data_IF_816724228901
#
_entry.id   IF_816724228901
#
_cell.length_a   1.000
_cell.length_b   1.000
_cell.length_c   1.000
_cell.angle_alpha   90.00
_cell.angle_beta   90.00
_cell.angle_gamma   90.00
#
_symmetry.space_group_name_H-M   'P 1'
#
loop_
_entity.id
_entity.type
_entity.pdbx_description
1 polymer ?
#
# COMPACT_ATOMS: atom_id res chain seq x y z
N UNK A 1 5.29 39.60 -18.39
CA UNK A 1 5.15 38.73 -17.56
C UNK A 1 6.68 37.69 -18.13
N UNK A 2 7.78 37.41 -17.73
CA UNK A 2 8.87 36.45 -18.46
C UNK A 2 8.34 35.25 -18.41
N UNK A 3 8.42 34.93 -19.47
CA UNK A 3 8.60 33.47 -19.79
C UNK A 3 9.33 32.33 -18.41
N UNK A 4 8.57 31.92 -17.89
CA UNK A 4 9.54 30.89 -16.95
C UNK A 4 9.28 29.69 -18.07
N UNK A 5 10.81 29.46 -18.24
CA UNK A 5 11.48 28.80 -19.20
C UNK A 5 10.85 27.37 -18.59
N UNK A 6 10.50 25.71 -19.21
CA UNK A 6 10.71 25.19 -18.89
C UNK A 6 12.28 23.96 -18.85
N UNK A 7 12.06 24.01 -17.68
CA UNK A 7 13.47 23.45 -17.21
C UNK A 7 13.06 21.66 -16.58
N UNK A 8 13.81 20.83 -17.00
CA UNK A 8 14.12 19.26 -16.35
C UNK A 8 14.07 19.37 -15.21
N UNK A 9 15.22 19.94 -14.85
CA UNK A 9 15.90 20.03 -13.79
C UNK A 9 15.04 20.85 -12.14
N UNK A 10 14.50 21.94 -12.77
CA UNK A 10 13.16 22.00 -12.00
C UNK A 10 12.58 21.12 -11.67
N UNK A 11 11.93 20.73 -12.94
CA UNK A 11 10.90 19.48 -12.37
C UNK A 11 11.43 18.92 -11.54
N UNK A 12 12.33 18.13 -11.67
CA UNK A 12 12.94 16.96 -10.89
C UNK A 12 13.07 17.49 -9.49
N UNK A 13 13.73 19.00 -9.03
CA UNK A 13 13.83 19.30 -8.01
C UNK A 13 12.79 19.08 -7.39
N UNK A 14 10.76 20.03 -7.67
CA UNK A 14 10.21 19.54 -7.28
C UNK A 14 9.70 18.29 -7.15
N UNK A 15 9.74 17.64 -7.77
CA UNK A 15 9.52 15.90 -7.56
C UNK A 15 10.46 15.62 -6.14
N UNK A 16 11.34 15.53 -6.19
CA UNK A 16 12.38 15.39 -4.64
C UNK A 16 11.67 15.80 -3.59
N UNK A 17 11.10 16.98 -3.36
CA UNK A 17 10.42 17.49 -2.54
C UNK A 17 9.84 16.70 -1.69
N UNK A 18 8.64 15.45 -2.90
CA UNK A 18 7.28 14.47 -2.10
C UNK A 18 8.46 12.79 -1.54
N UNK A 19 9.67 12.95 -1.73
CA UNK A 19 10.29 11.77 -1.11
C UNK A 19 9.99 11.57 -0.08
N UNK A 20 8.77 10.91 0.46
CA UNK A 20 8.48 10.65 1.85
C UNK A 20 6.84 10.32 1.50
N UNK A 21 6.41 9.49 2.38
CA UNK A 21 5.67 8.25 2.77
C UNK A 21 4.04 9.92 2.63
N UNK A 22 3.35 9.36 1.95
CA UNK A 22 1.86 10.64 2.48
C UNK A 22 0.83 10.29 1.83
N UNK A 23 0.16 9.64 2.85
CA UNK A 23 -1.28 9.17 2.87
C UNK A 23 -1.98 9.78 3.14
N UNK A 24 -3.32 9.94 2.44
CA UNK A 24 -4.04 10.24 2.83
C UNK A 24 -4.63 10.92 3.85
N UNK A 25 -5.03 11.88 4.41
CA UNK A 25 -6.07 11.94 5.44
C UNK A 25 -4.38 12.54 7.18
N UNK A 26 -2.97 12.22 5.99
CA UNK A 26 -2.04 12.51 7.42
C UNK A 26 -1.72 13.59 7.06
N UNK A 27 -0.36 14.12 8.20
CA UNK A 27 0.09 15.67 8.41
C UNK A 27 1.22 15.62 6.90
N UNK A 28 1.46 14.30 6.54
CA UNK A 28 2.65 14.24 5.44
C UNK A 28 1.54 14.50 3.71
N UNK A 29 0.54 13.93 4.10
CA UNK A 29 -0.36 14.72 2.70
C UNK A 29 -0.66 16.29 2.86
N UNK A 30 -1.05 16.80 3.70
CA UNK A 30 -1.39 18.21 4.20
C UNK A 30 0.23 19.01 3.68
N UNK A 31 1.38 18.70 4.01
CA UNK A 31 2.90 19.02 3.72
C UNK A 31 2.83 19.19 2.23
N UNK A 32 2.23 17.67 1.53
CA UNK A 32 2.22 17.71 0.02
C UNK A 32 1.45 18.87 -0.23
N UNK A 33 0.72 18.67 0.05
CA UNK A 33 -0.39 20.14 -0.72
C UNK A 33 0.12 21.27 -0.41
N UNK A 34 0.45 21.44 0.31
CA UNK A 34 0.90 22.93 1.05
C UNK A 34 2.37 23.03 -0.05
N UNK A 35 2.80 22.16 -0.21
CA UNK A 35 3.94 22.27 -1.21
C UNK A 35 3.58 22.72 -2.63
N UNK A 36 2.72 21.57 -2.95
CA UNK A 36 1.88 22.19 -4.65
C UNK A 36 1.54 23.37 -4.39
N UNK A 37 0.59 24.19 -3.63
CA UNK A 37 0.34 25.74 -3.45
C UNK A 37 1.18 26.44 -3.63
N UNK A 38 2.44 26.02 -3.02
CA UNK A 38 3.50 27.28 -2.67
C UNK A 38 4.34 27.00 -4.36
N UNK A 39 4.35 26.22 -5.09
CA UNK A 39 4.72 26.11 -6.30
C UNK A 39 3.93 26.87 -7.43
N UNK A 40 2.51 26.43 -7.48
CA UNK A 40 1.36 27.22 -7.85
C UNK A 40 1.52 28.66 -7.71
N UNK A 41 1.71 29.31 -6.34
CA UNK A 41 1.70 30.60 -6.22
C UNK A 41 2.87 31.58 -6.86
N UNK A 42 4.06 30.47 -7.22
CA UNK A 42 5.23 31.02 -7.60
C UNK A 42 5.20 31.17 -9.10
N UNK A 43 4.18 30.50 -9.58
CA UNK A 43 4.13 31.04 -11.02
C UNK A 43 2.44 32.16 -11.09
N UNK A 44 1.87 32.53 -9.89
CA UNK A 44 1.42 33.81 -9.84
C UNK A 44 0.03 33.09 -10.33
N UNK A 45 -0.54 31.43 -9.65
CA UNK A 45 -1.64 31.01 -9.76
C UNK A 45 -2.13 31.47 -8.17
N UNK A 46 -3.46 31.64 -8.08
CA UNK A 46 -4.44 31.38 -6.80
C UNK A 46 -5.20 29.36 -6.97
N UNK A 47 -4.99 29.28 -5.37
CA UNK A 47 -5.38 27.90 -5.75
C UNK A 47 -6.03 27.52 -4.15
N UNK A 48 -7.01 26.94 -4.19
CA UNK A 48 -8.04 26.72 -2.86
C UNK A 48 -7.54 25.25 -2.85
N UNK A 49 -7.77 24.82 -1.56
CA UNK A 49 -7.79 23.73 -1.01
C UNK A 49 -9.41 23.02 -1.02
N UNK A 50 -9.67 21.95 -1.86
CA UNK A 50 -11.27 21.24 -1.42
C UNK A 50 -11.08 20.17 -0.49
N UNK A 51 -11.31 20.29 0.50
CA UNK A 51 -11.22 19.32 1.34
C UNK A 51 -12.68 18.17 1.39
N UNK A 52 -12.47 16.69 1.82
CA UNK A 52 -13.46 15.87 1.57
C UNK A 52 -13.36 14.86 2.53
N UNK A 53 -13.92 13.93 3.01
CA UNK A 53 -13.62 13.13 4.47
C UNK A 53 -13.96 11.85 3.11
N UNK A 54 -13.56 10.53 3.49
CA UNK A 54 -13.29 9.13 2.94
C UNK A 54 -13.00 8.09 4.04
N UNK A 55 -13.64 7.11 4.33
CA UNK A 55 -13.23 5.71 5.14
C UNK A 55 -11.91 5.12 4.83
N UNK A 56 -11.33 4.95 5.45
CA UNK A 56 -9.64 4.04 5.30
C UNK A 56 -9.46 3.31 6.18
N UNK A 57 -8.44 2.32 6.31
CA UNK A 57 -7.58 1.81 7.61
C UNK A 57 -6.71 2.54 7.90
N UNK A 58 -6.62 2.19 9.62
CA UNK A 58 -5.50 2.14 10.10
C UNK A 58 -4.98 1.33 10.75
N UNK A 59 -3.35 1.00 9.97
CA UNK A 59 -2.77 -0.61 10.98
C UNK A 59 -1.99 -0.04 11.83
N UNK A 60 -2.46 -0.43 13.39
CA UNK A 60 -1.53 -0.03 14.48
C UNK A 60 -0.19 -0.93 14.59
N UNK A 61 -0.39 -2.45 13.80
CA UNK A 61 0.28 -3.29 13.98
C UNK A 61 0.28 -4.18 12.66
N UNK A 62 1.41 -4.39 12.00
CA UNK A 62 1.77 -5.41 11.23
C UNK A 62 3.23 -5.98 11.41
N UNK A 63 3.04 -7.49 11.86
CA UNK A 63 4.33 -8.18 11.64
C UNK A 63 4.39 -9.64 11.05
N UNK A 64 5.16 -10.14 10.78
CA UNK A 64 5.28 -11.47 10.27
C UNK A 64 6.91 -12.15 11.00
N UNK A 65 6.78 -12.86 11.33
CA UNK A 65 8.15 -13.59 12.14
C UNK A 65 7.69 -15.27 11.54
N UNK A 66 9.12 -15.21 11.47
CA UNK A 66 9.42 -16.89 10.90
C UNK A 66 9.54 -17.83 12.25
N UNK A 67 8.68 -18.36 12.60
CA UNK A 67 8.93 -18.91 13.84
C UNK A 67 9.97 -21.00 14.38
N UNK A 68 9.49 -21.50 12.78
CA UNK A 68 10.61 -22.28 12.18
C UNK A 68 10.99 -22.29 10.74
N UNK A 69 11.74 -22.91 10.49
CA UNK A 69 13.09 -23.62 11.34
C UNK A 69 14.16 -22.60 11.96
N UNK A 70 13.82 -21.48 12.05
CA UNK A 70 14.38 -20.19 12.30
C UNK A 70 13.54 -19.03 13.23
N UNK A 71 14.17 -18.24 13.48
CA UNK A 71 12.97 -17.31 14.14
C UNK A 71 13.86 -16.20 13.36
N UNK A 72 12.65 -15.23 12.91
CA UNK A 72 12.99 -14.23 12.08
C UNK A 72 11.74 -13.07 11.86
N UNK A 73 12.04 -11.71 12.35
CA UNK A 73 10.87 -11.02 12.00
C UNK A 73 11.30 -10.36 10.66
N UNK A 74 10.12 -9.65 10.13
CA UNK A 74 10.58 -9.01 8.60
C UNK A 74 9.30 -7.78 8.44
N UNK A 75 10.27 -7.25 7.69
CA UNK A 75 9.45 -5.57 7.33
C UNK A 75 8.64 -6.08 6.94
N UNK A 76 7.40 -5.83 6.87
CA UNK A 76 5.79 -6.11 6.14
C UNK A 76 4.73 -4.62 6.80
N UNK A 77 4.02 -4.44 5.27
CA UNK A 77 2.78 -3.65 5.65
C UNK A 77 1.89 -4.61 5.93
N UNK A 78 0.89 -3.79 6.57
CA UNK A 78 -0.82 -4.48 6.61
C UNK A 78 -1.77 -4.32 5.35
N UNK A 79 -2.53 -5.28 5.45
CA UNK A 79 -3.13 -5.12 3.70
C UNK A 79 -4.61 -4.83 4.67
N UNK A 80 -4.98 -3.62 3.92
CA UNK A 80 -6.10 -2.94 4.19
C UNK A 80 -7.89 -3.45 4.03
N UNK A 81 -8.72 -3.67 4.74
CA UNK A 81 -10.01 -4.13 4.61
C UNK A 81 -10.42 -5.76 5.05
N UNK A 82 -8.83 -6.55 4.89
CA UNK A 82 -8.93 -8.06 5.53
C UNK A 82 -8.89 -7.64 7.13
N UNK A 83 -8.87 -9.26 7.32
CA UNK A 83 -9.44 -9.36 8.82
C UNK A 83 -8.16 -9.03 9.67
N UNK A 84 -8.56 -9.01 11.17
CA UNK A 84 -7.30 -8.46 12.16
C UNK A 84 -7.29 -9.35 12.83
N UNK A 85 -6.13 -9.96 13.35
CA UNK A 85 -5.92 -10.87 14.51
C UNK A 85 -5.87 -10.48 15.78
N UNK A 86 -5.86 -11.35 17.15
CA UNK A 86 -5.66 -10.96 18.39
C UNK A 86 -4.04 -10.40 18.37
N UNK A 87 -3.58 -9.72 19.76
CA UNK A 87 -2.58 -8.76 19.32
C UNK A 87 -1.53 -10.41 19.67
N UNK A 88 -1.46 -11.01 20.06
CA UNK A 88 -0.79 -12.61 20.12
C UNK A 88 -0.08 -12.98 18.99
N UNK A 89 -1.22 -12.66 17.55
CA UNK A 89 -1.34 -12.66 16.31
C UNK A 89 -1.58 -14.47 16.10
N UNK A 90 -2.10 -14.90 14.73
CA UNK A 90 -1.72 -16.18 14.63
C UNK A 90 -0.82 -16.72 13.52
N UNK A 91 -0.69 -18.22 14.53
CA UNK A 91 0.64 -19.00 14.21
C UNK A 91 0.29 -20.08 13.46
N UNK A 92 1.12 -20.03 12.03
CA UNK A 92 0.36 -21.43 11.05
C UNK A 92 1.44 -21.61 10.26
N UNK A 93 1.59 -23.31 9.64
CA UNK A 93 2.09 -23.54 8.58
C UNK A 93 2.49 -22.65 7.93
N UNK A 94 3.86 -22.12 6.97
CA UNK A 94 3.76 -21.43 5.72
C UNK A 94 3.99 -22.35 4.60
N UNK A 95 3.11 -22.47 3.52
CA UNK A 95 2.66 -22.45 2.16
C UNK A 95 3.15 -21.47 1.48
N UNK A 96 4.17 -21.60 0.67
CA UNK A 96 4.56 -21.11 -1.38
C UNK A 96 3.55 -21.92 -1.19
N UNK A 97 2.97 -20.72 -2.50
CA UNK A 97 1.95 -20.96 -3.64
C UNK A 97 2.69 -20.23 -4.88
N UNK A 98 2.99 -20.79 -5.69
CA UNK A 98 3.46 -20.48 -7.27
C UNK A 98 2.57 -20.19 -8.14
N UNK A 99 2.28 -19.05 -7.86
CA UNK A 99 1.03 -18.42 -9.36
C UNK A 99 1.87 -18.38 -10.89
N UNK A 100 1.87 -19.95 -11.28
CA UNK A 100 2.74 -19.53 -12.28
C UNK A 100 2.07 -18.98 -13.39
N UNK A 101 1.41 -19.19 -14.57
CA UNK A 101 1.12 -18.03 -15.34
C UNK A 101 0.26 -16.86 -15.26
N UNK A 102 -0.22 -16.95 -14.06
CA UNK A 102 -1.21 -15.45 -13.97
C UNK A 102 0.01 -14.39 -13.40
N UNK A 103 0.82 -13.91 -13.11
CA UNK A 103 2.18 -13.52 -12.76
C UNK A 103 1.92 -12.31 -14.11
N UNK A 104 2.32 -12.53 -14.88
CA UNK A 104 2.22 -11.75 -16.27
C UNK A 104 1.03 -10.92 -16.56
N UNK A 105 -0.21 -11.74 -16.41
CA UNK A 105 -1.90 -11.22 -16.20
C UNK A 105 -1.82 -9.78 -15.17
N UNK A 106 -1.26 -10.53 -13.45
CA UNK A 106 -1.68 -9.43 -12.80
C UNK A 106 -0.62 -8.26 -12.64
N UNK A 107 0.41 -8.56 -13.57
CA UNK A 107 1.04 -7.40 -13.69
C UNK A 107 0.41 -6.20 -14.83
N UNK A 108 -0.05 -6.36 -15.89
CA UNK A 108 -0.71 -5.82 -17.17
C UNK A 108 -1.83 -5.43 -17.08
N UNK A 109 -2.62 -6.18 -15.99
CA UNK A 109 -4.12 -5.89 -15.69
C UNK A 109 -4.36 -4.65 -14.93
N UNK A 110 -3.27 -5.07 -13.60
CA UNK A 110 -3.71 -4.35 -12.30
C UNK A 110 -4.96 -4.77 -11.50
N UNK A 111 -5.50 -5.94 -11.79
CA UNK A 111 -6.65 -6.51 -11.83
C UNK A 111 -7.18 -6.73 -10.33
N UNK A 112 -7.95 -5.94 -9.97
CA UNK A 112 -8.65 -6.53 -8.55
C UNK A 112 -9.40 -7.58 -8.99
N UNK A 113 -10.02 -8.15 -10.18
CA UNK A 113 -10.40 -9.64 -10.47
C UNK A 113 -9.62 -10.64 -10.28
N UNK A 114 -8.44 -10.38 -10.39
CA UNK A 114 -7.37 -11.37 -9.67
C UNK A 114 -7.14 -11.57 -8.43
N UNK A 115 -7.17 -10.33 -7.51
CA UNK A 115 -6.70 -9.99 -6.28
C UNK A 115 -7.99 -10.72 -5.88
N UNK A 116 -9.23 -10.32 -6.36
CA UNK A 116 -10.88 -10.63 -5.59
C UNK A 116 -10.51 -12.09 -5.42
N UNK A 117 -10.17 -12.77 -6.82
CA UNK A 117 -9.90 -15.11 -6.67
C UNK A 117 -9.54 -15.52 -6.08
N UNK A 118 -8.01 -14.75 -5.54
CA UNK A 118 -6.92 -15.65 -5.20
C UNK A 118 -7.46 -15.44 -3.81
N UNK A 119 -7.94 -14.37 -3.49
CA UNK A 119 -8.40 -14.28 -1.98
C UNK A 119 -9.98 -15.15 -1.46
N UNK A 120 -10.49 -14.67 -2.26
CA UNK A 120 -11.58 -16.05 -2.09
C UNK A 120 -11.22 -17.47 -2.24
N UNK A 121 -10.21 -17.69 -2.99
CA UNK A 121 -9.36 -19.09 -2.90
C UNK A 121 -8.55 -19.75 -1.94
N UNK A 122 -8.36 -18.45 -0.78
CA UNK A 122 -7.57 -18.73 -0.33
C UNK A 122 -8.39 -18.83 1.39
N UNK A 123 -9.66 -18.09 1.02
CA UNK A 123 -10.68 -18.13 2.16
C UNK A 123 -11.46 -19.80 1.71
N UNK A 124 -11.35 -20.51 0.66
CA UNK A 124 -12.48 -21.33 0.44
C UNK A 124 -11.43 -22.50 1.07
N UNK A 125 -9.67 -22.79 1.00
CA UNK A 125 -8.86 -23.25 1.09
C UNK A 125 -8.69 -23.28 2.63
N UNK A 126 -9.37 -22.39 3.35
CA UNK A 126 -9.30 -22.47 4.88
C UNK A 126 -7.87 -22.06 5.56
N UNK A 127 -7.32 -20.68 4.51
CA UNK A 127 -5.95 -20.60 5.00
C UNK A 127 -6.71 -19.41 6.31
N UNK A 128 -5.31 -19.74 7.28
CA UNK A 128 -5.30 -18.73 8.32
C UNK A 128 -4.91 -17.08 8.18
N UNK A 129 -4.24 -17.39 6.83
CA UNK A 129 -3.69 -15.98 6.47
C UNK A 129 -3.24 -16.14 5.40
N UNK A 130 -2.46 -14.70 5.12
CA UNK A 130 -1.99 -14.82 3.53
C UNK A 130 -0.59 -13.58 3.85
N UNK A 131 0.11 -13.89 2.79
CA UNK A 131 1.42 -12.88 2.45
C UNK A 131 1.68 -12.40 1.09
N UNK A 132 1.35 -11.68 1.24
CA UNK A 132 1.32 -11.27 -0.40
C UNK A 132 2.83 -10.42 -0.43
N UNK A 133 3.79 -10.53 -2.05
CA UNK A 133 4.77 -10.63 -2.13
C UNK A 133 4.82 -9.05 -3.51
N UNK A 134 5.90 -7.73 -3.00
CA UNK A 134 5.78 -6.95 -4.05
C UNK A 134 7.04 -6.47 -4.06
N UNK A 135 7.26 -5.58 -4.68
CA UNK A 135 8.58 -4.75 -4.88
C UNK A 135 9.33 -5.18 -6.41
N UNK A 136 10.87 -5.15 -6.60
CA UNK A 136 11.48 -5.56 -7.28
C UNK A 136 12.71 -6.45 -6.79
N UNK A 137 12.91 -7.52 -7.83
CA UNK A 137 14.58 -8.11 -7.53
C UNK A 137 15.85 -6.91 -7.32
N UNK A 138 15.18 -5.57 -7.83
CA UNK A 138 16.59 -4.76 -8.54
C UNK A 138 16.48 -4.08 -7.13
N UNK A 139 15.32 -3.31 -6.47
CA UNK A 139 15.31 -2.72 -5.43
C UNK A 139 16.08 -3.10 -4.31
N UNK A 140 16.79 -1.71 -3.89
CA UNK A 140 18.09 -1.93 -2.85
C UNK A 140 17.63 -0.48 -1.97
N UNK A 141 18.40 -0.94 -0.37
CA UNK A 141 18.51 0.36 0.17
C UNK A 141 16.82 0.39 0.96
N UNK A 142 16.25 2.10 0.69
CA UNK A 142 15.38 2.54 1.02
C UNK A 142 14.58 2.35 0.11
N UNK A 143 14.51 1.59 -1.04
CA UNK A 143 13.52 1.30 -2.20
C UNK A 143 12.98 -0.58 -1.43
N UNK A 144 13.67 -0.91 -0.25
CA UNK A 144 13.20 -2.17 0.01
C UNK A 144 11.86 -2.27 0.77
N UNK A 145 11.18 -1.33 0.36
CA UNK A 145 9.64 -1.26 1.53
C UNK A 145 8.82 -2.13 0.98
N UNK A 146 8.08 -3.19 1.35
CA UNK A 146 6.73 -3.91 1.18
C UNK A 146 5.28 -2.53 0.58
N UNK A 147 4.83 -2.30 -0.30
CA UNK A 147 3.95 -1.81 -0.37
C UNK A 147 2.51 -2.06 -0.29
N UNK A 148 2.01 -1.03 0.49
CA UNK A 148 0.67 -0.83 0.88
C UNK A 148 -0.60 -1.15 0.09
N UNK A 149 -1.42 -2.24 0.77
CA UNK A 149 -2.05 -3.29 -0.51
C UNK A 149 -3.23 -3.35 0.42
N UNK A 150 -4.77 -3.33 -0.35
CA UNK A 150 -5.86 -3.60 0.22
C UNK A 150 -6.64 -4.70 -0.37
N UNK A 151 -7.74 -5.72 -0.08
CA UNK A 151 -8.54 -6.15 -0.50
C UNK A 151 -9.49 -6.05 -1.29
N UNK A 152 -9.92 -5.86 -2.20
CA UNK A 152 -11.54 -5.61 -3.35
C UNK A 152 -12.32 -5.22 -2.60
N UNK A 153 -12.40 -3.69 -2.95
CA UNK A 153 -13.76 -3.16 -2.08
C UNK A 153 -14.95 -4.17 -2.35
N UNK A 154 -15.53 -4.70 -3.22
CA UNK A 154 -16.36 -5.61 -3.81
C UNK A 154 -16.13 -6.56 -2.79
N UNK A 155 -15.25 -7.28 -2.76
CA UNK A 155 -14.83 -8.66 -1.68
C UNK A 155 -15.24 -7.77 0.22
N UNK A 156 -14.44 -7.02 0.72
CA UNK A 156 -14.64 -6.62 1.81
C UNK A 156 -16.24 -6.11 1.93
N UNK A 157 -17.16 -5.98 0.93
CA UNK A 157 -19.08 -5.25 1.43
C UNK A 157 -19.51 -6.81 1.06
N UNK A 158 -18.75 -8.02 0.49
CA UNK A 158 -19.52 -9.10 0.41
C UNK A 158 -19.46 -9.60 1.62
N UNK A 159 -18.21 -10.00 2.65
CA UNK A 159 -17.93 -10.62 3.59
C UNK A 159 -17.99 -9.67 5.11
N UNK A 160 -18.49 -10.82 6.06
CA UNK A 160 -18.45 -10.32 7.48
C UNK A 160 -16.90 -10.18 8.29
N UNK A 161 -16.95 -9.58 9.10
CA UNK A 161 -15.50 -9.19 9.75
C UNK A 161 -15.12 -10.78 10.05
N UNK A 162 -15.49 -11.88 10.76
CA UNK A 162 -15.46 -12.74 10.62
C UNK A 162 -15.19 -13.58 9.60
N UNK A 163 -15.21 -13.61 8.50
CA UNK A 163 -14.75 -14.49 7.63
C UNK A 163 -13.74 -13.86 6.68
N UNK A 164 -13.13 -12.74 7.10
CA UNK A 164 -12.34 -11.91 6.42
C UNK A 164 -10.56 -12.74 7.22
N UNK A 165 -9.53 -13.67 6.35
CA UNK A 165 -8.85 -13.95 6.82
C UNK A 165 -7.49 -11.87 6.82
N UNK A 166 -6.84 -12.53 7.87
CA UNK A 166 -5.48 -11.62 7.61
C UNK A 166 -4.49 -11.09 6.79
N UNK A 167 -3.69 -10.81 6.62
CA UNK A 167 -2.87 -10.78 4.96
C UNK A 167 -1.59 -9.05 5.17
N UNK A 168 -0.68 -9.77 4.69
CA UNK A 168 0.83 -8.78 5.02
C UNK A 168 1.14 -9.00 3.68
N UNK A 169 1.57 -7.48 3.55
CA UNK A 169 2.81 -7.89 2.44
C UNK A 169 3.84 -7.40 2.75
N UNK A 170 4.93 -8.41 1.88
CA UNK A 170 6.73 -8.29 2.12
C UNK A 170 6.92 -7.90 0.63
N UNK A 171 8.27 -7.60 0.73
CA UNK A 171 8.96 -7.16 -0.22
C UNK A 171 9.57 -9.08 -1.01
N UNK A 172 9.67 -8.66 -2.37
CA UNK A 172 10.68 -9.79 -2.47
C UNK A 172 11.42 -10.22 -2.26
N UNK A 173 12.22 -9.44 -1.96
CA UNK A 173 13.83 -10.58 -1.49
C UNK A 173 13.34 -10.93 -0.46
N UNK A 174 12.59 -10.12 0.92
CA UNK A 174 12.82 -11.14 2.04
C UNK A 174 11.57 -12.01 1.55
N UNK A 175 10.84 -12.03 0.39
CA UNK A 175 9.75 -13.33 0.23
C UNK A 175 10.95 -14.58 -0.07
N UNK A 176 11.89 -13.85 -1.35
CA UNK A 176 12.60 -15.56 -1.72
C UNK A 176 13.63 -16.23 -0.46
N UNK A 177 14.12 -15.00 0.74
CA UNK A 177 15.18 -15.65 1.88
C UNK A 177 13.91 -15.97 2.32
N UNK A 178 12.89 -16.22 2.72
CA UNK A 178 11.34 -16.77 3.38
C UNK A 178 11.65 -18.33 3.34
N UNK A 179 11.68 -18.59 1.43
CA UNK A 179 11.48 -19.82 0.54
C UNK A 179 12.60 -20.51 0.71
N UNK A 180 13.45 -19.49 0.31
CA UNK A 180 15.08 -20.34 0.31
C UNK A 180 15.38 -20.61 1.81
N UNK A 181 15.51 -20.28 2.67
CA UNK A 181 15.76 -20.52 4.03
C UNK A 181 15.21 -21.62 4.91
N UNK A 182 14.03 -22.10 4.31
CA UNK A 182 12.90 -22.97 3.94
C UNK A 182 12.14 -22.72 5.47
N UNK A 183 11.46 -21.76 5.23
CA UNK A 183 10.35 -21.28 6.15
C UNK A 183 9.27 -22.50 6.23
N UNK A 184 8.97 -22.59 7.47
CA UNK A 184 7.86 -23.63 7.44
C UNK A 184 6.49 -23.21 9.07
N UNK A 185 6.78 -22.32 9.42
CA UNK A 185 5.67 -22.22 10.31
C UNK A 185 6.31 -20.47 10.50
N UNK A 186 5.07 -19.79 10.47
CA UNK A 186 5.04 -18.20 10.75
C UNK A 186 3.72 -17.20 11.66
N UNK A 187 4.04 -16.59 12.34
CA UNK A 187 3.56 -15.74 13.26
C UNK A 187 3.55 -14.79 12.57
N UNK A 188 1.75 -14.24 12.37
CA UNK A 188 1.13 -12.96 11.90
C UNK A 188 0.48 -12.55 12.72
N UNK A 189 1.00 -11.07 12.94
CA UNK A 189 0.19 -10.29 13.50
C UNK A 189 -0.22 -9.09 13.01
N UNK A 190 -1.58 -8.46 13.04
CA UNK A 190 -2.62 -7.82 11.88
C UNK A 190 -3.50 -7.10 12.95
N UNK A 191 -3.16 -5.69 13.18
CA UNK A 191 -3.88 -5.19 13.93
C UNK A 191 -4.44 -3.35 13.23
N UNK A 192 -5.78 -3.58 12.87
CA UNK A 192 -6.29 -2.78 12.06
C UNK A 192 -7.54 -1.95 12.61
N UNK A 193 -8.07 -0.73 12.44
CA UNK A 193 -9.09 -0.43 12.61
C UNK A 193 -9.88 0.51 11.03
N UNK A 194 -11.06 0.47 10.97
CA UNK A 194 -11.65 1.40 10.10
C UNK A 194 -11.57 3.27 10.84
N UNK A 195 -10.97 3.90 9.99
CA UNK A 195 -11.48 5.46 10.53
C UNK A 195 -11.55 6.07 9.51
N UNK A 196 -12.43 7.35 9.46
CA UNK A 196 -12.71 8.44 9.02
C UNK A 196 -11.45 9.32 8.88
N UNK A 197 -10.86 9.88 7.53
CA UNK A 197 -10.05 10.77 7.35
C UNK A 197 -10.68 11.93 6.74
N UNK A 198 -9.90 13.26 6.49
CA UNK A 198 -9.99 14.06 6.04
C UNK A 198 -8.58 14.16 4.94
N UNK A 199 -9.14 14.32 3.58
CA UNK A 199 -8.20 14.79 2.45
C UNK A 199 -8.50 16.06 1.68
N UNK A 200 -7.49 16.17 1.20
CA UNK A 200 -8.00 17.29 -0.14
C UNK A 200 -7.55 17.39 -1.26
N UNK A 201 -7.82 18.17 -2.31
CA UNK A 201 -7.72 18.54 -3.52
C UNK A 201 -6.35 20.06 -3.44
N UNK A 202 -5.84 20.07 -4.50
CA UNK A 202 -5.65 21.47 -4.40
C UNK A 202 -6.05 21.78 -5.73
N UNK A 203 -7.00 22.88 -6.00
CA UNK A 203 -7.67 23.41 -7.07
C UNK A 203 -6.57 24.76 -7.45
N UNK A 204 -6.52 24.70 -8.87
CA UNK A 204 -6.14 26.11 -9.55
C UNK A 204 -6.76 26.10 -11.13
N UNK A 205 -7.19 27.41 -11.35
CA UNK A 205 -7.79 27.60 -12.61
C UNK A 205 -7.09 29.16 -13.15
N UNK A 206 -7.04 28.39 -14.79
CA UNK A 206 -6.53 29.30 -15.01
C UNK A 206 -7.12 29.55 -16.26
N UNK A 207 -7.81 31.24 -16.67
CA UNK A 207 -8.56 31.47 -17.53
C UNK A 207 -7.83 31.37 -19.19
N UNK A 208 -8.69 30.94 -19.73
CA UNK A 208 -8.14 30.45 -21.30
C UNK A 208 -8.58 32.30 -21.98
N UNK A 209 -7.65 32.28 -22.98
CA UNK A 209 -7.59 33.75 -23.92
C UNK A 209 -9.03 33.22 -24.94
N UNK A 210 -9.64 31.95 -24.89
CA UNK A 210 -10.62 31.90 -26.41
C UNK A 210 -12.12 32.26 -25.28
N UNK A 211 -12.97 33.31 -25.90
CA UNK A 211 -14.28 33.74 -25.90
C UNK A 211 -14.71 32.12 -26.96
#
# INVERSE_FOLDING_TARGET
>A
MGKKQISGQRQMDFVLKFNYIREAGTPTEEKAASLIREELKSFGMESVLSEFTFDTWEIRKAELTVTEPYNKTYQVTGYQRCGSTAEEGVEAEFLYVENGDDISLSHAAGNEIVRKDMYLKLLKAGAAGFVSISGSPTDTGEDRIPRAAAIPQKVYETLNEKERIQGVGIHYLDAVEMVTEGAKRVRLTLLQEEVTRTSRNVEARIQGSDR
#
